data_IF_385058714103
#
_entry.id   IF_385058714103
#
_cell.length_a   1.000
_cell.length_b   1.000
_cell.length_c   1.000
_cell.angle_alpha   90.00
_cell.angle_beta   90.00
_cell.angle_gamma   90.00
#
_symmetry.space_group_name_H-M   'P 1'
#
loop_
_entity.id
_entity.type
_entity.pdbx_description
1 polymer ?
#
# COMPACT_ATOMS: atom_id res chain seq x y z
N UNK A 1 -2.92 13.22 4.05
CA UNK A 1 -3.82 13.70 5.26
C UNK A 1 -2.64 12.67 6.56
N UNK A 2 -2.57 12.67 7.54
CA UNK A 2 -1.35 11.92 8.28
C UNK A 2 -2.27 11.15 8.96
N UNK A 3 -3.75 11.17 9.33
CA UNK A 3 -4.16 9.92 9.66
C UNK A 3 -4.72 8.86 9.22
N UNK A 4 -5.01 9.13 7.79
CA UNK A 4 -5.32 8.54 6.96
C UNK A 4 -4.60 7.64 6.52
N UNK A 5 -3.54 7.69 6.30
CA UNK A 5 -2.10 7.14 6.24
C UNK A 5 -1.49 5.93 7.57
N UNK A 6 -2.28 6.40 8.69
CA UNK A 6 -1.58 5.40 9.76
C UNK A 6 -2.42 4.62 10.10
N UNK A 7 -3.88 4.84 9.58
CA UNK A 7 -4.94 4.06 9.97
C UNK A 7 -4.91 3.01 9.09
N UNK A 8 -4.38 3.12 7.92
CA UNK A 8 -4.03 2.57 7.13
C UNK A 8 -3.00 1.06 7.50
N UNK A 9 -2.28 0.95 8.46
CA UNK A 9 -1.36 0.43 9.11
C UNK A 9 -1.66 -0.46 10.40
N UNK A 10 -2.94 0.17 10.60
CA UNK A 10 -3.63 -0.11 11.69
C UNK A 10 -3.99 -2.40 12.03
N UNK A 11 -3.65 -2.38 13.30
CA UNK A 11 -3.70 -4.02 13.44
C UNK A 11 -5.47 -4.30 13.27
N UNK A 12 -6.54 -3.61 13.01
CA UNK A 12 -7.70 -3.94 12.97
C UNK A 12 -8.17 -3.62 11.62
N UNK A 13 -8.46 -4.77 10.78
CA UNK A 13 -8.81 -5.28 9.59
C UNK A 13 -9.86 -3.95 9.24
N UNK A 14 -11.03 -3.84 10.12
CA UNK A 14 -11.58 -2.79 9.61
C UNK A 14 -11.53 -1.57 9.96
N UNK A 15 -10.48 -1.37 10.73
CA UNK A 15 -9.61 0.04 10.89
C UNK A 15 -9.14 0.29 9.31
N UNK A 16 -8.15 -0.85 8.98
CA UNK A 16 -7.42 -0.60 7.69
C UNK A 16 -8.44 -0.43 5.75
N UNK A 17 -9.85 -1.12 6.38
CA UNK A 17 -10.87 -1.00 5.43
C UNK A 17 -11.69 0.39 4.84
N UNK A 18 -11.58 0.80 6.43
CA UNK A 18 -12.56 2.28 6.30
C UNK A 18 -11.26 3.36 5.78
N UNK A 19 -9.93 3.30 6.27
CA UNK A 19 -9.02 3.94 5.92
C UNK A 19 -8.90 3.79 4.70
N UNK A 20 -9.42 2.78 4.03
CA UNK A 20 -8.72 2.75 2.30
C UNK A 20 -9.99 3.10 1.56
N UNK A 21 -11.27 2.96 2.05
CA UNK A 21 -12.16 3.95 1.23
C UNK A 21 -11.86 5.61 1.89
N UNK A 22 -11.60 5.92 3.06
CA UNK A 22 -11.21 7.06 3.17
C UNK A 22 -10.05 7.93 2.15
N UNK A 23 -9.07 7.22 1.96
CA UNK A 23 -8.07 7.38 1.08
C UNK A 23 -8.68 7.34 -0.34
N UNK A 24 -9.73 7.16 -0.58
CA UNK A 24 -10.00 6.29 -1.81
C UNK A 24 -10.75 8.00 -2.46
N UNK A 25 -11.25 8.09 -0.82
CA UNK A 25 -12.37 9.80 -1.33
C UNK A 25 -11.37 10.79 -1.40
N UNK A 26 -10.06 10.37 -0.32
CA UNK A 26 -9.17 11.62 -0.08
C UNK A 26 -8.80 11.68 -1.84
N UNK A 27 -7.96 11.21 -2.52
CA UNK A 27 -8.09 10.78 -3.66
C UNK A 27 -8.78 11.66 -4.49
N UNK A 28 -9.86 11.46 -5.02
CA UNK A 28 -10.97 12.37 -5.58
C UNK A 28 -10.95 13.76 -5.38
N UNK A 29 -10.62 14.10 -3.97
CA UNK A 29 -10.85 15.35 -3.67
C UNK A 29 -9.07 16.08 -3.51
N UNK A 30 -8.45 15.82 -3.74
CA UNK A 30 -7.09 15.80 -3.12
C UNK A 30 -6.00 15.85 -4.48
N UNK A 31 -6.42 14.91 -5.26
CA UNK A 31 -5.53 14.03 -6.12
C UNK A 31 -4.55 13.32 -6.07
N UNK A 32 -3.81 13.07 -6.91
CA UNK A 32 -2.83 12.11 -6.76
C UNK A 32 -1.39 12.18 -5.63
N UNK A 33 -1.24 13.85 -5.28
CA UNK A 33 -0.37 13.65 -4.24
C UNK A 33 -0.93 12.87 -2.79
N UNK A 34 -1.91 12.40 -2.56
CA UNK A 34 -2.09 11.61 -1.70
C UNK A 34 -1.15 10.28 -2.07
N UNK A 35 -1.64 9.64 -3.39
CA UNK A 35 -1.05 8.30 -3.49
C UNK A 35 0.76 9.11 -2.78
N UNK A 36 1.43 10.05 -3.62
CA UNK A 36 2.86 10.07 -3.99
C UNK A 36 3.42 9.90 -2.60
N UNK A 37 2.59 10.06 -1.27
CA UNK A 37 3.24 10.43 0.10
C UNK A 37 2.99 8.73 0.55
N UNK A 38 1.60 8.11 0.63
CA UNK A 38 1.28 7.17 1.22
C UNK A 38 2.30 6.01 0.56
N UNK A 39 2.01 5.97 -0.14
CA UNK A 39 2.89 4.57 -1.14
C UNK A 39 4.23 4.32 -0.66
N UNK A 40 4.84 5.23 -0.87
CA UNK A 40 6.42 4.98 -0.59
C UNK A 40 6.67 4.85 1.01
N UNK A 41 5.71 5.54 1.72
CA UNK A 41 5.41 5.36 3.02
C UNK A 41 5.35 3.96 3.58
N UNK A 42 4.42 3.41 2.94
CA UNK A 42 4.28 2.13 2.71
C UNK A 42 4.86 0.71 2.28
N UNK A 43 5.44 0.71 1.28
CA UNK A 43 6.62 0.48 0.65
C UNK A 43 8.13 0.36 1.53
N UNK A 44 8.27 1.93 2.41
CA UNK A 44 9.97 1.08 3.54
C UNK A 44 8.76 0.55 4.43
N UNK A 45 7.88 0.47 5.00
CA UNK A 45 7.31 0.25 6.07
C UNK A 45 7.41 -1.71 5.60
N UNK A 46 7.64 -1.90 4.19
CA UNK A 46 7.61 -3.11 3.71
C UNK A 46 9.11 -3.70 3.38
N UNK A 47 9.88 -2.46 3.51
CA UNK A 47 11.07 -2.71 3.52
C UNK A 47 11.89 -3.46 4.58
N UNK A 48 11.63 -3.79 6.02
CA UNK A 48 12.05 -4.39 6.68
C UNK A 48 10.71 -5.81 6.74
N UNK A 49 10.97 -6.71 6.67
CA UNK A 49 10.39 -7.94 6.62
C UNK A 49 10.36 -8.63 7.39
N UNK A 50 11.04 -8.34 8.89
CA UNK A 50 11.14 -8.77 10.05
C UNK A 50 10.47 -7.78 11.36
N UNK A 51 10.22 -6.70 10.22
CA UNK A 51 9.17 -5.77 11.46
C UNK A 51 7.51 -6.50 11.71
N UNK A 52 7.19 -6.34 12.68
CA UNK A 52 5.64 -6.67 12.61
C UNK A 52 4.73 -5.91 11.39
N UNK A 53 5.43 -4.54 11.46
CA UNK A 53 4.87 -4.04 10.32
C UNK A 53 4.77 -4.02 8.83
N UNK A 54 5.48 -5.39 8.64
CA UNK A 54 5.54 -6.11 7.18
C UNK A 54 4.29 -6.11 6.60
N UNK A 55 3.56 -6.94 7.58
CA UNK A 55 2.39 -7.83 6.77
C UNK A 55 0.98 -6.55 6.85
N UNK A 56 1.57 -5.77 8.09
CA UNK A 56 0.17 -4.55 7.67
C UNK A 56 0.28 -3.83 6.99
N UNK A 57 1.26 -3.23 6.55
CA UNK A 57 1.86 -2.65 5.42
C UNK A 57 1.43 -3.49 3.96
N UNK A 58 1.84 -4.41 4.03
CA UNK A 58 1.16 -5.88 3.10
C UNK A 58 -0.63 -5.53 2.87
N UNK A 59 -1.28 -5.71 3.61
CA UNK A 59 -2.37 -5.65 4.41
C UNK A 59 -3.14 -4.13 3.10
N UNK A 60 -2.19 -3.18 3.98
CA UNK A 60 -2.53 -1.54 3.41
C UNK A 60 -2.56 -1.55 1.47
N UNK A 61 -1.26 -2.21 1.23
CA UNK A 61 -1.09 -1.75 -0.42
C UNK A 61 -2.39 -2.77 -0.81
N UNK A 62 -2.66 -4.15 -0.21
CA UNK A 62 -4.04 -4.72 -0.86
C UNK A 62 -5.15 -3.73 -0.86
N UNK A 63 -5.36 -3.35 0.25
CA UNK A 63 -6.87 -2.28 -0.06
C UNK A 63 -6.70 -1.09 -0.92
N UNK A 64 -5.27 -0.16 -0.68
CA UNK A 64 -4.68 0.70 -1.25
C UNK A 64 -5.37 -0.08 -3.23
N UNK A 65 -4.90 -1.38 -3.10
CA UNK A 65 -4.29 -1.76 -4.68
C UNK A 65 -6.21 -1.98 -5.11
N UNK A 66 -6.93 -2.45 -4.34
CA UNK A 66 -8.50 -2.46 -4.54
C UNK A 66 -9.18 -1.40 -4.56
N UNK A 67 -9.02 -0.59 -4.03
CA UNK A 67 -9.68 1.09 -4.21
C UNK A 67 -8.85 1.66 -5.59
N UNK A 68 -7.80 1.62 -6.22
CA UNK A 68 -7.50 2.36 -6.79
C UNK A 68 -5.98 1.64 -8.03
N UNK A 69 -6.12 0.06 -8.28
CA UNK A 69 -5.33 -0.54 -8.90
C UNK A 69 -4.79 0.49 -10.18
N UNK A 70 -5.25 1.36 -11.09
CA UNK A 70 -4.95 1.83 -12.06
C UNK A 70 -3.82 2.96 -11.99
N UNK A 71 -3.68 3.38 -11.07
CA UNK A 71 -2.96 4.39 -10.17
C UNK A 71 -1.85 4.13 -9.36
N UNK A 72 -2.49 2.78 -8.63
CA UNK A 72 -1.10 2.31 -8.21
C UNK A 72 -0.25 1.55 -9.00
N UNK A 73 -0.60 0.84 -9.63
CA UNK A 73 0.35 -0.66 -10.10
C UNK A 73 1.57 0.33 -10.65
N UNK A 74 1.80 1.12 -11.69
CA UNK A 74 2.65 2.12 -12.34
C UNK A 74 4.09 2.45 -11.36
N UNK A 75 3.87 2.86 -10.01
CA UNK A 75 4.48 3.46 -8.62
C UNK A 75 4.75 2.09 -8.02
N UNK A 76 4.34 0.86 -8.11
CA UNK A 76 4.42 0.10 -7.13
C UNK A 76 5.40 -0.93 -8.05
N UNK A 77 5.57 -0.84 -9.32
CA UNK A 77 6.25 -1.77 -10.43
C UNK A 77 8.00 -1.76 -10.15
N UNK A 78 8.13 -0.11 -10.24
CA UNK A 78 9.68 -0.37 -10.10
C UNK A 78 10.08 -0.73 -8.86
N UNK A 79 9.52 -0.59 -7.61
CA UNK A 79 9.60 -1.07 -6.43
C UNK A 79 9.69 -2.58 -6.26
N UNK A 80 9.03 -3.31 -6.84
CA UNK A 80 8.72 -4.26 -6.36
C UNK A 80 9.67 -5.10 -7.53
N UNK A 81 10.16 -4.44 -8.55
CA UNK A 81 10.87 -5.32 -9.54
C UNK A 81 12.38 -4.65 -9.45
N UNK A 82 12.40 -4.03 -8.44
CA UNK A 82 14.13 -3.50 -8.04
C UNK A 82 15.04 -4.30 -7.79
N UNK A 83 16.02 -4.88 -8.11
CA UNK A 83 17.28 -5.38 -8.13
C UNK A 83 17.91 -5.51 -6.89
N UNK A 84 18.59 -6.30 -6.38
CA UNK A 84 17.92 -7.63 -5.98
C UNK A 84 16.48 -7.86 -6.19
N UNK A 85 15.85 -8.74 -6.39
CA UNK A 85 14.42 -9.29 -6.70
C UNK A 85 14.56 -10.11 -5.33
N UNK A 86 13.79 -9.50 -3.91
CA UNK A 86 13.76 -10.33 -2.69
C UNK A 86 12.32 -10.86 -3.31
N UNK A 87 12.93 -12.51 -2.16
CA UNK A 87 11.88 -13.27 -2.54
C UNK A 87 10.19 -12.56 -1.48
N UNK A 88 10.53 -11.82 -0.88
CA UNK A 88 9.43 -10.99 -0.37
C UNK A 88 8.63 -10.00 -1.49
N UNK A 89 9.85 -9.27 -2.16
CA UNK A 89 8.99 -8.30 -3.38
C UNK A 89 7.97 -9.13 -4.12
N UNK A 90 8.85 -10.27 -4.40
CA UNK A 90 8.51 -11.47 -5.53
C UNK A 90 6.95 -11.65 -5.08
N UNK A 91 6.65 -12.00 -3.30
CA UNK A 91 5.30 -12.95 -3.18
C UNK A 91 4.72 -11.64 -3.25
N UNK A 92 5.17 -10.04 -2.70
CA UNK A 92 4.43 -9.20 -2.16
C UNK A 92 3.84 -8.68 -3.53
N UNK A 93 4.58 -9.02 -5.02
CA UNK A 93 4.07 -8.86 -6.23
C UNK A 93 2.94 -9.82 -6.77
N UNK A 94 2.74 -10.81 -6.34
CA UNK A 94 2.32 -12.17 -6.63
C UNK A 94 0.87 -11.97 -5.64
N UNK A 95 0.92 -11.65 -4.37
CA UNK A 95 -0.20 -11.08 -4.16
C UNK A 95 -0.86 -10.13 -4.65
N UNK A 96 -0.60 -8.52 -4.84
CA UNK A 96 -1.14 -7.52 -5.19
C UNK A 96 -1.78 -7.71 -6.48
N UNK A 97 -0.84 -8.18 -7.82
CA UNK A 97 -1.55 -9.10 -8.94
C UNK A 97 -2.79 -10.03 -8.81
N UNK A 98 -3.05 -10.70 -7.82
CA UNK A 98 -4.64 -11.52 -7.76
C UNK A 98 -5.06 -10.08 -7.28
N UNK A 99 -5.11 -9.33 -6.79
CA UNK A 99 -5.99 -8.34 -6.32
C UNK A 99 -6.41 -7.12 -7.20
N UNK A 100 -5.55 -7.20 -8.71
CA UNK A 100 -6.15 -6.54 -9.49
C UNK A 100 -7.22 -6.84 -10.70
#
# INVERSE_FOLDING_TARGET
IAIIRHSLVDEAAEVRAAAAEAFDAEQEHIGPRAIDETIPTLLEALKDPTSAGAETALAALREVMRARADVVFPVLLPTLTAQPLTAFNANALAALVQVA
#
